data_IF_730351422147
#
_entry.id   IF_730351422147
#
_cell.length_a   1.000
_cell.length_b   1.000
_cell.length_c   1.000
_cell.angle_alpha   90.00
_cell.angle_beta   90.00
_cell.angle_gamma   90.00
#
_symmetry.space_group_name_H-M   'P 1'
#
loop_
_entity.id
_entity.type
_entity.pdbx_description
1 polymer ?
#
# COMPACT_ATOMS: atom_id res chain seq x y z
N UNK A 1 -5.99 0.73 22.14
CA UNK A 1 -6.83 0.62 21.16
C UNK A 1 -6.20 2.27 19.83
N UNK A 2 -5.34 3.01 20.28
CA UNK A 2 -5.27 3.62 19.44
C UNK A 2 -4.39 2.78 17.89
N UNK A 3 -3.37 2.21 18.17
CA UNK A 3 -2.61 1.89 16.94
C UNK A 3 -3.27 0.54 16.23
N UNK A 4 -4.53 0.13 16.54
CA UNK A 4 -5.42 -0.47 15.81
C UNK A 4 -6.34 0.58 14.59
N UNK A 5 -6.88 1.18 15.06
CA UNK A 5 -7.67 2.46 14.80
C UNK A 5 -6.84 2.97 13.40
N UNK A 6 -5.69 3.27 13.70
CA UNK A 6 -4.43 3.93 13.11
C UNK A 6 -4.20 2.86 11.75
N UNK A 7 -3.92 1.54 11.98
CA UNK A 7 -3.75 0.87 11.27
C UNK A 7 -5.17 0.54 10.09
N UNK A 8 -6.05 0.24 10.58
CA UNK A 8 -7.41 0.28 10.07
C UNK A 8 -7.28 1.49 8.95
N UNK A 9 -7.53 2.62 9.30
CA UNK A 9 -7.33 3.85 8.27
C UNK A 9 -6.19 4.32 7.60
N UNK A 10 -5.03 3.58 7.78
CA UNK A 10 -3.95 3.49 7.40
C UNK A 10 -3.81 2.49 6.39
N UNK A 11 -4.86 2.02 6.16
CA UNK A 11 -4.78 0.24 5.30
C UNK A 11 -6.23 0.74 4.45
N UNK A 12 -6.97 1.70 4.95
CA UNK A 12 -8.05 2.41 3.64
C UNK A 12 -6.90 3.35 2.81
N UNK A 13 -6.72 3.91 3.75
CA UNK A 13 -5.96 5.01 2.73
C UNK A 13 -5.43 4.26 1.68
N UNK A 14 -4.27 3.46 1.78
CA UNK A 14 -3.20 2.58 0.96
C UNK A 14 -3.93 2.09 -0.19
N UNK A 15 -4.79 1.50 -0.06
CA UNK A 15 -6.25 1.05 -0.32
C UNK A 15 -6.99 2.27 -1.90
N UNK A 16 -7.22 3.32 -0.99
CA UNK A 16 -8.14 4.47 -1.54
C UNK A 16 -7.16 4.99 -2.65
N UNK A 17 -5.68 5.20 -2.58
CA UNK A 17 -5.17 5.79 -3.13
C UNK A 17 -4.12 5.10 -4.04
N UNK A 18 -4.33 3.25 -3.85
CA UNK A 18 -3.89 2.73 -4.75
C UNK A 18 -2.14 2.87 -4.41
N UNK A 19 -1.60 2.54 -3.20
CA UNK A 19 -0.09 3.03 -3.20
C UNK A 19 0.90 1.76 -3.56
N UNK A 20 2.14 1.69 -4.04
CA UNK A 20 2.43 0.49 -4.40
C UNK A 20 3.19 0.04 -3.11
N UNK A 21 4.03 -0.79 -3.22
CA UNK A 21 4.74 -1.52 -1.78
C UNK A 21 5.63 -1.12 -1.10
N UNK A 22 6.46 0.54 -1.84
CA UNK A 22 6.94 1.05 -0.60
C UNK A 22 6.56 2.19 -0.39
N UNK A 23 5.21 2.54 -1.18
CA UNK A 23 5.04 4.21 -0.57
C UNK A 23 3.87 3.39 0.58
N UNK A 24 3.43 2.03 0.68
CA UNK A 24 2.85 1.53 1.64
C UNK A 24 3.20 1.55 3.17
N UNK A 25 4.79 0.69 2.93
CA UNK A 25 5.67 0.71 3.50
C UNK A 25 5.80 2.08 4.91
N UNK A 26 5.41 3.33 4.13
CA UNK A 26 6.18 4.49 4.27
C UNK A 26 5.02 5.33 5.17
N UNK A 27 3.42 5.17 4.59
CA UNK A 27 2.34 5.03 5.18
C UNK A 27 2.35 4.55 6.42
N UNK A 28 2.34 3.56 6.23
CA UNK A 28 2.63 2.36 7.56
C UNK A 28 3.57 3.20 8.41
N UNK A 29 4.79 3.24 8.53
CA UNK A 29 5.72 3.77 9.20
C UNK A 29 5.15 5.08 9.46
N UNK A 30 4.55 6.09 9.07
CA UNK A 30 4.09 7.64 9.28
C UNK A 30 2.77 7.64 9.77
N UNK A 31 2.32 6.88 10.00
CA UNK A 31 0.50 6.55 10.17
C UNK A 31 0.79 5.38 10.94
N UNK A 32 1.14 4.73 11.16
CA UNK A 32 0.97 3.14 12.51
C UNK A 32 2.14 3.33 13.20
N UNK A 33 3.53 3.09 12.77
CA UNK A 33 4.37 2.59 13.39
C UNK A 33 5.09 3.71 14.44
N UNK A 34 4.71 4.76 14.52
CA UNK A 34 5.04 6.01 15.35
C UNK A 34 4.45 5.96 16.29
N UNK A 35 3.41 5.01 16.56
CA UNK A 35 2.56 4.55 17.81
C UNK A 35 3.33 3.86 18.93
N UNK A 36 4.32 3.20 18.32
CA UNK A 36 5.75 1.92 18.67
C UNK A 36 5.80 3.63 20.01
N UNK A 37 6.63 5.30 19.36
CA UNK A 37 6.88 5.52 20.77
C UNK A 37 6.74 5.57 21.41
N UNK A 38 5.12 5.23 21.80
CA UNK A 38 4.43 5.33 23.28
C UNK A 38 5.09 4.09 24.51
N UNK A 39 5.98 3.54 23.97
CA UNK A 39 6.49 2.16 25.08
C UNK A 39 7.95 3.16 25.28
N UNK A 40 8.42 4.12 24.89
CA UNK A 40 9.43 4.74 25.39
C UNK A 40 8.82 5.60 26.76
N UNK A 41 7.44 5.87 26.36
CA UNK A 41 6.85 6.07 28.29
C UNK A 41 6.96 5.32 29.22
N UNK A 42 7.17 4.09 29.09
CA UNK A 42 6.85 2.97 29.96
C UNK A 42 7.66 3.05 30.76
N UNK A 43 9.19 3.02 30.72
CA UNK A 43 10.28 3.05 31.39
C UNK A 43 9.73 4.56 32.84
N UNK A 44 9.17 5.33 32.52
CA UNK A 44 9.12 6.53 33.20
C UNK A 44 7.50 6.77 33.98
N UNK A 45 6.66 5.51 33.24
CA UNK A 45 6.07 5.67 34.00
C UNK A 45 5.81 4.16 34.95
N UNK A 46 6.62 3.51 34.84
CA UNK A 46 7.14 2.59 35.56
C UNK A 46 7.87 2.94 36.96
N UNK A 47 8.83 3.54 36.89
CA UNK A 47 9.24 4.44 38.16
C UNK A 47 8.49 5.60 38.80
N UNK A 48 7.69 6.02 38.26
CA UNK A 48 6.83 7.05 39.02
C UNK A 48 5.54 5.86 39.41
N UNK A 49 4.76 5.15 38.98
CA UNK A 49 3.61 4.04 39.34
C UNK A 49 3.73 2.88 39.63
N UNK A 50 5.00 1.95 39.49
CA UNK A 50 5.78 0.93 39.62
C UNK A 50 4.95 0.10 38.56
N UNK A 51 5.65 -1.24 38.73
CA UNK A 51 4.97 -2.06 37.16
C UNK A 51 4.28 -2.91 37.77
N UNK A 52 3.42 -3.09 38.71
CA UNK A 52 1.79 -3.42 38.80
C UNK A 52 0.81 -2.64 38.65
N UNK A 53 1.18 -1.08 38.31
CA UNK A 53 0.13 -0.29 37.86
C UNK A 53 0.13 -0.17 36.35
N UNK A 54 0.74 -1.16 35.72
CA UNK A 54 0.67 -0.99 34.18
C UNK A 54 -0.20 -1.60 33.38
N UNK A 55 -1.03 -2.35 34.20
CA UNK A 55 -2.29 -3.27 33.78
C UNK A 55 -3.38 -2.32 34.23
N UNK A 56 -3.29 -1.54 35.47
CA UNK A 56 -4.25 -1.29 35.75
C UNK A 56 -5.11 0.45 34.63
N UNK A 57 -5.67 0.63 34.31
CA UNK A 57 -5.93 1.24 32.84
C UNK A 57 -6.71 2.86 33.81
N UNK A 58 -7.28 2.61 34.79
CA UNK A 58 -7.60 4.26 35.38
C UNK A 58 -5.91 4.91 35.97
N UNK A 59 -5.35 4.07 36.33
CA UNK A 59 -3.90 4.79 36.62
C UNK A 59 -3.33 4.94 35.33
N UNK A 60 -3.19 3.95 34.07
CA UNK A 60 -2.64 4.41 32.70
C UNK A 60 -3.82 5.40 32.02
N UNK A 61 -4.64 6.00 32.41
CA UNK A 61 -5.59 7.17 32.07
C UNK A 61 -5.31 8.26 32.46
N UNK A 62 -5.11 8.13 34.02
CA UNK A 62 -4.83 9.23 35.02
C UNK A 62 -3.49 9.74 35.23
N UNK A 63 -2.57 9.21 34.60
CA UNK A 63 -1.27 9.39 34.70
C UNK A 63 -0.88 10.52 34.27
N UNK A 64 -0.15 11.41 34.53
CA UNK A 64 0.12 12.63 34.25
C UNK A 64 1.39 12.75 33.21
N UNK A 65 1.66 11.79 32.70
CA UNK A 65 3.04 11.06 32.18
C UNK A 65 3.04 11.36 30.57
N UNK A 66 3.48 12.22 29.83
CA UNK A 66 3.67 12.75 28.31
C UNK A 66 3.75 11.35 27.85
N UNK A 67 2.60 10.79 27.53
CA UNK A 67 2.98 9.36 26.74
C UNK A 67 2.73 9.19 25.16
N UNK A 68 2.80 10.78 24.58
CA UNK A 68 3.03 11.76 23.30
C UNK A 68 4.45 11.69 22.89
N UNK A 69 5.33 10.80 22.40
CA UNK A 69 6.54 10.92 21.97
C UNK A 69 6.85 12.43 21.07
N UNK A 70 8.25 13.03 20.22
CA UNK A 70 9.20 13.64 19.74
C UNK A 70 8.00 13.56 18.39
N UNK A 71 7.74 12.80 17.81
CA UNK A 71 7.46 12.36 16.71
C UNK A 71 5.28 12.89 16.51
N UNK A 72 4.67 13.34 17.75
CA UNK A 72 3.89 13.44 18.10
C UNK A 72 3.50 14.95 18.57
N UNK A 73 5.13 15.71 18.36
CA UNK A 73 5.17 17.15 18.24
C UNK A 73 5.25 17.79 16.96
N UNK A 74 4.63 19.19 17.04
CA UNK A 74 4.74 19.65 15.60
C UNK A 74 6.25 19.99 15.05
N UNK A 75 7.40 19.79 15.92
CA UNK A 75 8.54 20.05 15.23
C UNK A 75 9.22 18.85 14.60
N UNK A 76 8.10 17.37 15.00
CA UNK A 76 8.43 16.32 13.92
C UNK A 76 8.52 16.91 12.64
N UNK A 77 7.86 18.01 12.23
CA UNK A 77 7.71 18.35 10.99
C UNK A 77 9.14 18.42 10.23
N UNK A 78 10.44 18.69 11.43
CA UNK A 78 11.58 18.50 10.72
C UNK A 78 12.34 17.72 10.05
N UNK A 79 12.04 16.49 10.78
CA UNK A 79 12.00 14.66 10.12
C UNK A 79 10.98 14.13 9.16
N UNK A 80 9.69 15.01 9.19
CA UNK A 80 8.65 14.32 8.06
C UNK A 80 8.71 15.12 6.98
N UNK A 81 8.85 16.41 6.85
CA UNK A 81 8.85 17.13 5.66
C UNK A 81 10.41 16.88 5.04
N UNK A 82 11.55 16.65 5.34
CA UNK A 82 12.65 16.04 4.51
C UNK A 82 12.53 14.73 3.98
N UNK A 83 12.13 13.52 5.12
CA UNK A 83 11.84 12.53 4.22
C UNK A 83 10.70 12.51 3.24
N UNK A 84 9.78 13.01 3.12
CA UNK A 84 8.31 13.30 2.59
C UNK A 84 9.25 13.94 1.14
N UNK A 85 10.39 14.56 0.98
CA UNK A 85 10.83 15.05 -0.56
C UNK A 85 11.59 13.81 -1.07
N UNK A 86 12.16 12.53 -0.04
CA UNK A 86 12.37 11.94 -0.39
C UNK A 86 11.08 10.70 -1.37
N UNK A 87 10.18 10.68 -0.82
CA UNK A 87 9.11 9.72 -1.08
C UNK A 87 7.54 10.54 -1.75
N UNK A 88 7.76 10.96 -3.12
CA UNK A 88 6.79 11.10 -4.08
C UNK A 88 6.04 12.74 -3.31
N UNK A 89 6.53 13.69 -2.76
CA UNK A 89 6.57 14.63 -1.97
C UNK A 89 5.35 14.74 -0.97
N UNK A 90 4.66 13.58 -0.63
CA UNK A 90 3.47 13.78 -0.01
C UNK A 90 3.09 12.95 1.01
N UNK A 91 3.60 11.54 0.64
CA UNK A 91 3.23 10.17 1.58
C UNK A 91 3.34 10.26 3.02
N UNK A 92 4.44 10.65 3.25
CA UNK A 92 4.96 10.90 4.56
C UNK A 92 4.58 11.65 5.62
N UNK A 93 4.59 12.85 5.11
CA UNK A 93 3.44 14.50 5.12
C UNK A 93 1.57 13.39 5.68
N UNK A 94 1.10 13.30 4.45
CA UNK A 94 -0.17 12.91 4.04
C UNK A 94 -0.49 11.70 5.68
N UNK A 95 0.21 11.00 5.93
CA UNK A 95 0.40 9.31 6.80
C UNK A 95 0.25 10.29 7.84
N UNK A 96 0.98 10.99 8.21
CA UNK A 96 1.69 11.56 9.55
C UNK A 96 0.72 12.70 9.98
N UNK A 97 0.28 12.98 9.01
CA UNK A 97 -0.83 14.03 9.23
C UNK A 97 -1.96 13.34 9.84
N UNK A 98 -2.76 12.15 8.93
CA UNK A 98 -3.55 11.73 9.58
C UNK A 98 -3.68 10.81 10.80
N UNK A 99 -2.57 10.65 10.93
CA UNK A 99 -2.19 9.71 12.25
C UNK A 99 -2.35 10.84 13.29
N UNK A 100 -1.77 12.13 13.26
CA UNK A 100 -2.27 13.23 14.30
C UNK A 100 -3.42 13.87 14.55
N UNK A 101 -4.32 14.14 13.43
CA UNK A 101 -5.37 14.31 12.92
C UNK A 101 -6.62 12.84 13.79
N UNK A 102 -6.63 11.80 13.50
CA UNK A 102 -6.68 10.74 14.45
C UNK A 102 -6.69 11.05 16.32
N UNK A 103 -5.38 11.41 15.80
CA UNK A 103 -5.19 11.36 17.71
C UNK A 103 -6.10 12.54 18.21
N UNK A 104 -5.88 13.89 17.26
CA UNK A 104 -7.15 14.57 18.00
C UNK A 104 -8.31 14.20 18.01
N UNK A 105 -9.15 13.68 16.94
CA UNK A 105 -10.60 13.31 16.87
C UNK A 105 -10.65 12.28 18.06
N UNK A 106 -9.86 11.45 18.81
CA UNK A 106 -9.50 9.90 19.18
C UNK A 106 -10.06 10.62 20.97
N UNK A 107 -9.02 12.09 20.65
CA UNK A 107 -9.26 12.69 22.31
C UNK A 107 -10.68 13.66 22.38
N UNK A 108 -11.24 14.24 21.00
CA UNK A 108 -11.95 15.16 21.49
C UNK A 108 -13.68 14.45 20.84
N UNK A 109 -13.36 13.73 20.16
CA UNK A 109 -14.36 12.82 19.75
C UNK A 109 -15.31 11.57 20.09
N UNK A 110 -14.20 10.51 19.95
CA UNK A 110 -14.45 9.45 20.19
C UNK A 110 -14.24 9.05 21.55
N UNK A 111 -13.43 9.34 22.62
CA UNK A 111 -13.27 8.98 23.66
C UNK A 111 -12.28 7.59 23.66
N UNK A 112 -10.78 7.13 24.42
CA UNK A 112 -10.11 5.84 24.93
C UNK A 112 -10.96 4.88 25.00
N UNK A 113 -11.38 3.96 23.93
CA UNK A 113 -11.69 2.39 24.38
C UNK A 113 -13.34 2.98 24.65
N UNK A 114 -13.81 4.01 23.86
CA UNK A 114 -15.20 3.64 24.14
C UNK A 114 -15.96 3.42 23.32
N UNK A 115 -17.40 3.22 23.14
CA UNK A 115 -18.50 1.77 22.47
C UNK A 115 -17.91 2.88 20.97
N UNK A 116 -18.00 4.26 20.94
CA UNK A 116 -17.73 5.05 19.59
C UNK A 116 -16.63 4.70 18.85
N UNK A 117 -15.61 4.64 19.61
CA UNK A 117 -14.42 3.93 18.62
C UNK A 117 -14.56 2.41 18.30
N UNK A 118 -15.13 1.35 18.93
CA UNK A 118 -15.44 0.29 18.20
C UNK A 118 -16.62 0.24 17.25
N UNK A 119 -17.24 0.81 17.34
CA UNK A 119 -18.43 1.09 16.25
C UNK A 119 -17.65 1.62 14.86
N UNK A 120 -16.80 2.38 15.21
CA UNK A 120 -16.06 3.27 14.07
C UNK A 120 -15.14 2.24 13.43
N UNK A 121 -14.64 1.32 14.23
CA UNK A 121 -13.06 0.57 13.93
C UNK A 121 -14.04 -0.83 13.11
N UNK A 122 -15.09 -0.95 13.71
CA UNK A 122 -16.19 -2.26 13.03
C UNK A 122 -16.01 -1.65 11.66
N UNK A 123 -17.01 -0.23 11.58
CA UNK A 123 -17.13 0.13 10.33
C UNK A 123 -16.40 0.58 9.17
N UNK A 124 -15.36 0.96 9.68
CA UNK A 124 -14.08 0.84 8.81
C UNK A 124 -13.37 -0.83 8.15
N UNK A 125 -13.68 -1.84 8.84
CA UNK A 125 -13.29 -3.27 9.02
C UNK A 125 -14.04 -3.72 7.49
N UNK A 126 -15.72 -3.29 8.11
CA UNK A 126 -16.46 -3.57 6.97
C UNK A 126 -16.45 -2.84 5.95
N UNK A 127 -15.90 -1.26 6.11
CA UNK A 127 -15.29 -0.87 4.48
C UNK A 127 -14.27 -1.89 3.71
N UNK A 128 -13.32 -2.08 4.42
CA UNK A 128 -12.02 -2.40 3.86
C UNK A 128 -12.37 -3.82 3.28
N UNK A 129 -13.36 -4.61 4.03
CA UNK A 129 -13.58 -6.24 3.92
C UNK A 129 -14.71 -5.85 2.35
N UNK A 130 -16.03 -5.08 2.23
CA UNK A 130 -16.55 -4.75 1.11
C UNK A 130 -15.06 -4.53 -0.14
N UNK A 131 -14.56 -3.44 -0.08
CA UNK A 131 -13.19 -3.50 -0.93
C UNK A 131 -12.53 -4.67 -1.36
N UNK A 132 -11.99 -5.64 -0.59
CA UNK A 132 -11.13 -6.59 -0.95
C UNK A 132 -11.77 -7.74 -1.25
N UNK A 133 -12.89 -7.79 -1.39
CA UNK A 133 -14.42 -9.13 -1.82
C UNK A 133 -14.15 -8.28 -2.63
N UNK A 134 -14.58 -7.09 -3.48
CA UNK A 134 -14.55 -6.49 -4.75
C UNK A 134 -13.32 -6.43 -5.45
N UNK A 135 -12.74 -6.37 -5.44
CA UNK A 135 -11.18 -6.51 -5.64
C UNK A 135 -10.39 -8.07 -6.14
N UNK A 136 -11.26 -9.14 -5.21
CA UNK A 136 -10.92 -10.32 -5.49
C UNK A 136 -11.74 -10.80 -6.43
N UNK A 137 -12.96 -9.86 -6.91
CA UNK A 137 -13.95 -10.70 -7.74
C UNK A 137 -13.49 -10.21 -9.33
N UNK A 138 -12.93 -8.58 -9.04
CA UNK A 138 -12.83 -7.86 -10.27
C UNK A 138 -11.45 -9.02 -10.71
N UNK A 139 -10.24 -9.45 -9.84
CA UNK A 139 -9.05 -9.83 -9.97
C UNK A 139 -9.52 -11.63 -11.22
N UNK A 140 -11.00 -11.98 -9.94
CA UNK A 140 -11.35 -13.40 -10.94
C UNK A 140 -11.74 -13.08 -12.42
N UNK A 141 -12.40 -12.26 -12.76
CA UNK A 141 -12.82 -11.81 -13.57
C UNK A 141 -11.77 -11.54 -14.79
N UNK A 142 -10.63 -10.65 -14.66
CA UNK A 142 -9.76 -10.70 -15.52
C UNK A 142 -8.90 -11.97 -15.71
N UNK A 143 -8.93 -12.64 -14.65
CA UNK A 143 -8.27 -14.15 -14.49
C UNK A 143 -8.98 -15.42 -15.61
N UNK A 144 -10.37 -15.11 -15.76
CA UNK A 144 -11.14 -15.97 -16.42
C UNK A 144 -11.24 -15.55 -17.87
N UNK A 145 -11.07 -13.98 -18.17
CA UNK A 145 -10.87 -13.26 -19.03
C UNK A 145 -9.70 -13.38 -20.26
N UNK A 146 -8.68 -13.93 -18.97
CA UNK A 146 -7.22 -14.10 -19.58
C UNK A 146 -6.81 -15.51 -20.27
N UNK A 147 -7.59 -16.64 -19.80
CA UNK A 147 -7.19 -17.46 -20.50
C UNK A 147 -7.46 -17.59 -21.84
N UNK A 148 -8.84 -17.52 -21.92
CA UNK A 148 -9.22 -17.57 -23.57
C UNK A 148 -8.32 -16.70 -24.22
N UNK A 149 -8.50 -15.15 -23.71
CA UNK A 149 -7.73 -14.61 -24.38
C UNK A 149 -6.05 -15.07 -24.41
N UNK A 150 -5.37 -15.20 -23.88
CA UNK A 150 -4.10 -15.69 -23.81
C UNK A 150 -3.96 -16.91 -25.17
N UNK A 151 -4.86 -18.24 -24.91
CA UNK A 151 -4.89 -18.66 -25.55
C UNK A 151 -5.07 -18.46 -27.52
N UNK A 152 -6.52 -17.34 -27.13
CA UNK A 152 -6.62 -16.98 -28.73
C UNK A 152 -5.50 -15.53 -29.39
N UNK A 153 -5.06 -15.11 -28.40
CA UNK A 153 -3.49 -14.48 -28.79
C UNK A 153 -2.81 -15.12 -29.29
N UNK A 154 -1.80 -16.27 -28.71
CA UNK A 154 -1.58 -17.16 -29.11
C UNK A 154 -1.85 -18.02 -30.17
N UNK A 155 -2.58 -18.13 -30.89
CA UNK A 155 -3.26 -19.01 -31.84
C UNK A 155 -3.14 -17.81 -32.81
N UNK A 156 -3.39 -16.41 -32.88
CA UNK A 156 -3.54 -16.25 -34.02
C UNK A 156 -2.09 -14.65 -34.13
N UNK A 157 -1.13 -15.26 -33.18
CA UNK A 157 0.78 -15.00 -33.74
C UNK A 157 0.70 -16.49 -34.35
N UNK A 158 0.93 -17.57 -33.85
CA UNK A 158 1.32 -18.75 -34.68
C UNK A 158 0.31 -18.69 -36.01
N UNK A 159 -0.91 -18.28 -36.08
CA UNK A 159 -1.40 -18.42 -37.22
C UNK A 159 -0.42 -17.11 -38.84
N UNK A 160 -0.09 -16.47 -38.02
CA UNK A 160 0.37 -15.12 -38.65
C UNK A 160 1.51 -15.91 -38.79
N UNK A 161 2.35 -16.16 -38.03
CA UNK A 161 3.90 -16.69 -38.29
C UNK A 161 3.71 -18.04 -40.03
N UNK A 162 2.77 -19.03 -39.51
CA UNK A 162 2.34 -19.68 -40.72
C UNK A 162 2.46 -19.37 -41.99
N UNK A 163 1.27 -18.02 -42.04
CA UNK A 163 1.27 -17.49 -42.91
C UNK A 163 2.28 -16.62 -43.77
N UNK A 164 3.54 -16.05 -42.67
CA UNK A 164 4.08 -15.35 -43.54
C UNK A 164 5.15 -16.49 -43.60
N UNK A 165 5.52 -17.68 -43.04
CA UNK A 165 6.47 -18.62 -43.79
C UNK A 165 5.90 -19.23 -45.01
N UNK A 166 4.86 -19.41 -45.28
CA UNK A 166 4.08 -19.98 -46.36
C UNK A 166 4.46 -18.93 -47.36
N UNK A 167 4.21 -17.73 -47.42
CA UNK A 167 4.56 -16.67 -48.40
C UNK A 167 6.12 -16.73 -48.36
N UNK A 168 6.59 -17.26 -47.53
CA UNK A 168 8.49 -17.15 -47.86
C UNK A 168 8.84 -17.97 -48.39
N UNK A 169 8.40 -18.99 -48.13
CA UNK A 169 8.76 -20.05 -49.16
C UNK A 169 8.19 -20.39 -51.07
N UNK A 170 7.00 -19.95 -50.67
CA UNK A 170 6.53 -19.29 -52.22
C UNK A 170 7.42 -18.52 -53.14
N UNK A 171 7.84 -17.50 -52.50
CA UNK A 171 9.12 -16.32 -53.12
C UNK A 171 10.82 -16.87 -53.02
N UNK A 172 11.02 -17.56 -52.31
CA UNK A 172 12.20 -17.89 -52.46
C UNK A 172 12.29 -19.03 -53.53
N UNK A 173 11.03 -20.12 -53.90
CA UNK A 173 11.82 -20.88 -55.37
C UNK A 173 11.71 -19.97 -56.73
N UNK A 174 10.62 -18.74 -56.34
CA UNK A 174 11.02 -18.21 -58.11
C UNK A 174 12.22 -17.87 -58.25
N UNK A 175 13.18 -16.73 -56.82
CA UNK A 175 14.46 -16.21 -57.21
C UNK A 175 15.83 -17.45 -57.95
N UNK A 176 15.53 -18.38 -57.67
CA UNK A 176 16.49 -19.41 -57.71
C UNK A 176 16.92 -19.66 -59.11
N UNK A 177 15.73 -19.52 -60.35
CA UNK A 177 15.55 -20.21 -61.74
C UNK A 177 16.32 -18.70 -62.57
N UNK A 178 16.52 -17.06 -62.18
CA UNK A 178 17.42 -16.25 -62.90
C UNK A 178 18.36 -15.60 -62.67
N UNK A 179 19.58 -16.18 -62.38
CA UNK A 179 21.02 -15.98 -62.37
C UNK A 179 21.92 -17.04 -62.64
N UNK A 180 21.48 -17.65 -64.07
CA UNK A 180 22.78 -18.07 -64.87
C UNK A 180 22.72 -17.08 -65.99
N UNK A 181 23.12 -16.25 -66.65
CA UNK A 181 24.21 -15.89 -67.60
C UNK A 181 24.48 -14.24 -67.57
N UNK A 182 25.53 -14.18 -67.25
CA UNK A 182 26.89 -13.38 -68.62
C UNK A 182 28.29 -13.38 -68.10
N UNK A 183 29.08 -14.37 -68.62
CA UNK A 183 30.25 -14.68 -69.17
C UNK A 183 30.15 -13.81 -70.74
N UNK A 184 31.22 -12.85 -70.56
CA UNK A 184 32.27 -13.02 -71.56
C UNK A 184 33.19 -11.54 -71.70
N UNK A 185 33.99 -11.92 -72.60
CA UNK A 185 34.71 -10.85 -71.88
C UNK A 185 35.54 -10.24 -73.34
N UNK A 186 36.59 -9.31 -74.33
CA UNK A 186 37.72 -9.41 -73.82
C UNK A 186 38.17 -7.88 -72.98
#
# INVERSE_FOLDING_TARGET
MLMITHLLVVLLMIHLLDLDRNEAFVALLFGVFIDIDHIFGIPDFVSKNGILNITNKEMLLSSPIQWKSAFHNPMAILVVAPSSASFRFAIPLFAWGIHIAMDAIQVECLGVASLVEILFMLMLLGILFVMEIRNFQITQVEKKASISGFFSWELEKMSSFFSQSLFAKTRGVERSKVDVNHQSPP
#
